data_IF_244983241974
#
_entry.id   IF_244983241974
#
_cell.length_a   1.000
_cell.length_b   1.000
_cell.length_c   1.000
_cell.angle_alpha   90.00
_cell.angle_beta   90.00
_cell.angle_gamma   90.00
#
_symmetry.space_group_name_H-M   'P 1'
#
loop_
_entity.id
_entity.type
_entity.pdbx_description
1 polymer ?
#
# COMPACT_ATOMS: atom_id res chain seq x y z
N UNK A 1 2.51 20.26 -16.31
CA UNK A 1 1.21 19.35 -16.29
C UNK A 1 1.26 18.16 -16.21
N UNK A 2 1.05 17.15 -15.11
CA UNK A 2 1.29 16.24 -14.84
C UNK A 2 0.22 15.27 -16.19
N UNK A 3 0.91 14.31 -17.26
CA UNK A 3 0.02 13.53 -18.16
C UNK A 3 -1.18 12.83 -17.81
N UNK A 4 -2.08 12.96 -18.78
CA UNK A 4 -3.80 12.84 -18.60
C UNK A 4 -4.62 12.98 -17.58
N UNK A 5 -3.94 13.94 -16.57
CA UNK A 5 -4.89 15.02 -15.53
C UNK A 5 -6.08 15.79 -16.08
N UNK A 6 -5.80 15.81 -17.62
CA UNK A 6 -6.83 16.64 -18.07
C UNK A 6 -8.04 15.98 -18.49
N UNK A 7 -8.10 14.40 -18.55
CA UNK A 7 -9.08 13.44 -18.92
C UNK A 7 -10.00 13.48 -17.23
N UNK A 8 -9.41 13.63 -16.29
CA UNK A 8 -10.20 13.20 -15.03
C UNK A 8 -9.99 14.98 -14.45
N UNK A 9 -10.06 15.65 -15.19
CA UNK A 9 -10.41 16.90 -14.58
C UNK A 9 -9.55 17.25 -13.38
N UNK A 10 -8.28 16.76 -13.34
CA UNK A 10 -7.55 16.75 -11.59
C UNK A 10 -6.17 18.61 -12.44
N UNK A 11 -7.11 19.49 -11.23
CA UNK A 11 -5.67 20.20 -11.81
C UNK A 11 -4.95 20.36 -9.96
N UNK A 12 -3.36 20.06 -10.36
CA UNK A 12 -2.57 20.01 -9.58
C UNK A 12 -1.68 21.30 -9.83
N UNK A 13 -1.69 22.56 -9.03
CA UNK A 13 -0.39 23.09 -8.99
C UNK A 13 0.56 22.98 -7.94
N UNK A 14 1.74 22.36 -9.00
CA UNK A 14 3.21 22.81 -8.10
C UNK A 14 3.61 23.98 -8.58
N UNK A 15 4.91 24.56 -7.65
CA UNK A 15 5.11 25.94 -8.20
C UNK A 15 6.92 25.04 -8.07
N UNK A 16 7.64 25.73 -9.41
CA UNK A 16 8.80 25.42 -9.66
C UNK A 16 9.54 25.74 -8.16
N UNK A 17 9.17 26.52 -7.49
CA UNK A 17 9.88 26.95 -6.20
C UNK A 17 9.73 25.72 -5.06
N UNK A 18 8.77 24.87 -5.19
CA UNK A 18 8.46 24.05 -4.05
C UNK A 18 9.22 22.71 -5.07
N UNK A 19 9.29 22.57 -6.32
CA UNK A 19 9.84 21.51 -6.55
C UNK A 19 11.71 21.90 -6.55
N UNK A 20 12.09 23.06 -6.86
CA UNK A 20 13.25 23.39 -6.60
C UNK A 20 13.88 23.60 -4.88
N UNK A 21 12.76 23.95 -4.01
CA UNK A 21 13.34 23.59 -2.44
C UNK A 21 13.12 21.96 -2.51
N UNK A 22 12.38 20.94 -3.34
CA UNK A 22 12.78 19.40 -2.44
C UNK A 22 13.95 19.01 -3.09
N UNK A 23 13.99 19.39 -4.29
CA UNK A 23 15.60 18.56 -5.08
C UNK A 23 16.17 19.42 -4.39
N UNK A 24 16.48 20.28 -3.62
CA UNK A 24 17.88 20.81 -2.68
C UNK A 24 17.83 19.97 -1.27
N UNK A 25 16.89 19.18 -0.57
CA UNK A 25 16.59 18.04 0.00
C UNK A 25 17.97 17.14 0.02
N UNK A 26 18.61 16.90 1.50
CA UNK A 26 19.67 16.02 1.63
C UNK A 26 19.18 15.42 2.94
N UNK A 27 19.79 14.31 3.01
CA UNK A 27 19.21 13.39 3.98
C UNK A 27 19.28 13.97 5.65
N UNK A 28 20.40 14.91 5.91
CA UNK A 28 20.67 16.37 7.04
C UNK A 28 19.71 16.98 7.35
N UNK A 29 18.49 17.52 6.23
CA UNK A 29 17.50 18.14 6.35
C UNK A 29 16.26 17.78 7.25
N UNK A 30 16.30 16.12 7.63
CA UNK A 30 15.35 15.88 8.58
C UNK A 30 15.66 15.29 9.43
N UNK A 31 14.91 14.99 10.33
CA UNK A 31 14.66 14.43 11.62
C UNK A 31 14.48 13.19 11.80
N UNK A 32 15.02 12.39 12.42
CA UNK A 32 14.75 10.51 13.09
C UNK A 32 13.32 10.81 13.19
N UNK A 33 12.29 9.84 12.91
CA UNK A 33 11.37 9.72 13.80
C UNK A 33 11.60 9.03 14.97
N UNK A 34 10.56 9.67 16.23
CA UNK A 34 11.14 9.33 17.60
C UNK A 34 10.51 7.53 18.00
N UNK A 35 9.68 7.04 17.54
CA UNK A 35 9.11 5.93 16.72
C UNK A 35 9.18 5.29 15.44
N UNK A 36 9.33 3.61 15.66
CA UNK A 36 8.85 3.60 14.17
C UNK A 36 7.80 2.17 14.86
N UNK A 37 7.41 2.04 13.12
CA UNK A 37 5.67 1.21 13.58
C UNK A 37 5.41 0.18 12.85
N UNK A 38 5.15 -0.78 12.63
CA UNK A 38 4.62 -2.17 11.62
C UNK A 38 3.22 -2.45 11.58
N UNK A 39 2.68 -3.47 11.07
CA UNK A 39 1.59 -4.06 11.02
C UNK A 39 1.54 -5.80 10.78
N UNK A 40 1.05 -6.59 11.49
CA UNK A 40 1.08 -7.81 11.11
C UNK A 40 0.04 -8.67 10.65
N UNK A 41 0.17 -8.74 8.85
CA UNK A 41 -0.70 -8.88 8.21
C UNK A 41 -0.44 -10.78 7.49
N UNK A 42 -1.55 -11.15 7.26
CA UNK A 42 -1.66 -12.26 6.17
C UNK A 42 -1.92 -10.83 4.67
N UNK A 43 -0.50 -12.50 3.47
CA UNK A 43 -0.75 -11.74 2.05
C UNK A 43 -1.84 -12.47 1.76
N UNK A 44 -3.40 -11.59 0.65
CA UNK A 44 -3.87 -12.95 0.46
C UNK A 44 -4.07 -11.99 -1.26
N UNK A 45 -3.15 -13.08 -1.96
CA UNK A 45 -3.25 -12.43 -3.74
C UNK A 45 -4.55 -13.13 -4.56
N UNK A 46 -5.71 -12.13 -4.08
CA UNK A 46 -6.97 -12.10 -4.39
C UNK A 46 -6.74 -12.80 -6.35
N UNK A 47 -5.99 -11.97 -7.07
CA UNK A 47 -5.96 -12.22 -8.50
C UNK A 47 -4.48 -11.83 -9.37
N UNK A 48 -3.78 -12.88 -9.53
CA UNK A 48 -3.13 -12.24 -10.66
C UNK A 48 -3.10 -12.20 -12.22
N UNK A 49 -4.11 -11.69 -12.51
CA UNK A 49 -4.95 -11.25 -13.37
C UNK A 49 -4.66 -9.84 -13.02
N UNK A 50 -3.76 -9.24 -14.48
CA UNK A 50 -3.76 -7.87 -14.51
C UNK A 50 -3.82 -7.55 -15.52
N UNK A 51 -4.85 -6.01 -16.45
CA UNK A 51 -4.82 -5.44 -17.46
C UNK A 51 -3.35 -4.59 -17.68
N UNK A 52 -2.19 -4.76 -16.95
CA UNK A 52 -1.33 -4.02 -17.28
C UNK A 52 0.30 -5.34 -17.05
N UNK A 53 0.91 -4.92 -18.08
CA UNK A 53 2.57 -5.77 -18.04
C UNK A 53 3.63 -5.06 -17.98
N UNK A 54 3.39 -4.37 -16.37
CA UNK A 54 4.43 -3.39 -15.95
C UNK A 54 5.75 -4.58 -16.01
N UNK A 55 7.02 -4.41 -16.36
CA UNK A 55 8.42 -4.66 -17.00
C UNK A 55 9.00 -4.92 -15.16
N UNK A 56 8.56 -3.62 -14.30
CA UNK A 56 8.92 -3.95 -12.77
C UNK A 56 8.39 -4.90 -11.44
N UNK A 57 7.12 -4.99 -12.74
CA UNK A 57 6.00 -5.87 -11.73
C UNK A 57 6.08 -7.52 -11.87
N UNK A 58 6.74 -8.05 -10.80
CA UNK A 58 6.16 -9.96 -10.44
C UNK A 58 5.24 -10.42 -10.99
N UNK A 59 4.03 -9.51 -9.88
CA UNK A 59 2.93 -10.21 -10.00
C UNK A 59 1.76 -10.07 -11.08
N UNK A 60 2.43 -10.48 -11.99
CA UNK A 60 0.75 -10.37 -12.93
C UNK A 60 1.26 -11.87 -13.78
N UNK A 61 0.58 -12.73 -13.77
CA UNK A 61 0.56 -14.15 -14.54
C UNK A 61 -0.60 -13.37 -16.50
N UNK A 62 -0.05 -13.97 -17.50
CA UNK A 62 -0.47 -13.94 -18.39
C UNK A 62 -1.82 -14.62 -18.51
N UNK A 63 -2.46 -13.87 -19.57
CA UNK A 63 -3.96 -14.45 -19.70
C UNK A 63 -3.52 -16.31 -20.00
N UNK A 64 -4.73 -16.77 -19.21
CA UNK A 64 -4.71 -18.24 -18.95
C UNK A 64 -3.69 -19.17 -18.09
N UNK A 65 -3.09 -18.17 -17.12
CA UNK A 65 -2.46 -18.73 -16.13
C UNK A 65 -2.52 -18.18 -14.67
N UNK A 66 -3.27 -17.07 -14.86
CA UNK A 66 -3.60 -16.29 -13.49
C UNK A 66 -4.86 -17.28 -13.23
N UNK A 67 -4.82 -16.84 -11.77
CA UNK A 67 -6.10 -17.68 -11.06
C UNK A 67 -6.95 -16.56 -9.95
N UNK A 68 -7.90 -17.47 -9.48
CA UNK A 68 -8.79 -16.74 -8.46
C UNK A 68 -8.14 -17.37 -7.37
N UNK A 69 -8.15 -17.01 -6.06
CA UNK A 69 -8.02 -17.17 -4.64
C UNK A 69 -9.55 -17.71 -4.66
N UNK A 70 -9.71 -19.12 -4.00
CA UNK A 70 -10.62 -19.37 -3.63
C UNK A 70 -11.51 -18.95 -2.10
N UNK A 71 -12.71 -19.17 -1.73
CA UNK A 71 -13.04 -18.41 -0.26
C UNK A 71 -12.72 -19.02 0.94
N UNK A 72 -12.38 -20.50 0.21
CA UNK A 72 -12.04 -21.74 0.97
C UNK A 72 -10.36 -21.34 1.56
N UNK A 73 -9.90 -21.31 0.76
CA UNK A 73 -8.36 -20.48 1.07
C UNK A 73 -7.97 -19.26 1.61
N UNK A 74 -9.28 -18.14 1.46
CA UNK A 74 -9.12 -17.25 1.94
C UNK A 74 -8.98 -17.15 3.61
N UNK A 75 -10.41 -18.12 3.61
CA UNK A 75 -10.68 -18.10 5.08
C UNK A 75 -9.42 -18.90 6.00
N UNK A 76 -9.11 -19.59 5.07
CA UNK A 76 -8.12 -20.80 5.89
C UNK A 76 -6.53 -20.00 5.97
N UNK A 77 -6.18 -18.92 5.15
CA UNK A 77 -5.45 -18.04 5.19
C UNK A 77 -5.60 -16.96 6.32
N UNK A 78 -6.99 -16.45 6.17
CA UNK A 78 -7.43 -15.25 7.59
C UNK A 78 -7.04 -16.09 9.04
N UNK A 79 -8.16 -17.61 8.90
CA UNK A 79 -7.74 -17.90 10.05
C UNK A 79 -6.47 -18.42 10.52
N UNK A 80 -5.63 -19.27 10.44
CA UNK A 80 -4.20 -19.07 10.34
C UNK A 80 -3.35 -17.75 10.78
N UNK A 81 -3.91 -16.59 10.31
CA UNK A 81 -3.44 -15.07 10.42
C UNK A 81 -3.92 -14.89 11.93
N UNK A 82 -5.12 -14.97 11.95
CA UNK A 82 -5.94 -14.52 13.41
C UNK A 82 -5.29 -15.24 14.41
N UNK A 83 -4.94 -16.73 14.46
CA UNK A 83 -4.20 -17.50 15.10
C UNK A 83 -2.83 -17.25 15.33
N UNK A 84 -2.10 -16.85 14.55
CA UNK A 84 -0.41 -16.26 14.52
C UNK A 84 -0.46 -14.31 15.04
N UNK A 85 -1.54 -13.88 15.76
CA UNK A 85 -1.84 -12.61 15.80
C UNK A 85 -1.88 -11.46 15.04
N UNK A 86 -2.10 -11.80 13.63
CA UNK A 86 -2.58 -11.04 12.92
C UNK A 86 -3.84 -10.03 13.03
N UNK A 87 -3.27 -8.85 12.82
CA UNK A 87 -4.65 -7.83 12.77
C UNK A 87 -5.63 -7.48 10.97
N UNK A 88 -4.51 -7.29 10.23
CA UNK A 88 -4.20 -7.15 8.56
C UNK A 88 -4.64 -8.17 7.69
N UNK A 89 -5.96 -8.41 6.73
CA UNK A 89 -6.08 -8.89 5.63
C UNK A 89 -5.26 -7.82 4.85
N UNK A 90 -4.66 -8.35 3.72
CA UNK A 90 -3.89 -7.50 2.77
C UNK A 90 -3.92 -8.13 1.62
N UNK A 91 -5.28 -7.54 1.17
CA UNK A 91 -5.94 -8.13 -0.28
C UNK A 91 -5.06 -7.23 -1.47
N UNK A 92 -4.08 -8.13 -2.47
CA UNK A 92 -3.70 -8.08 -3.18
C UNK A 92 -4.04 -8.32 -4.77
N UNK A 93 -4.51 -7.44 -5.68
CA UNK A 93 -4.54 -7.90 -6.74
C UNK A 93 -4.07 -7.36 -8.26
N UNK A 94 -3.55 -7.79 -9.46
CA UNK A 94 -3.46 -6.96 -10.39
C UNK A 94 -4.58 -6.28 -10.74
N UNK A 95 -4.56 -4.81 -11.75
CA UNK A 95 -5.42 -3.85 -11.98
C UNK A 95 -6.49 -4.52 -13.09
N UNK A 96 -7.49 -4.32 -12.50
CA UNK A 96 -8.75 -5.09 -13.45
C UNK A 96 -8.67 -5.75 -14.66
N UNK A 97 -9.05 -7.07 -14.16
CA UNK A 97 -8.73 -7.96 -15.25
C UNK A 97 -9.67 -7.77 -16.61
N UNK A 98 -8.80 -7.55 -17.39
CA UNK A 98 -9.54 -7.35 -18.83
C UNK A 98 -10.10 -8.51 -20.07
N UNK A 99 -10.66 -8.45 -20.79
CA UNK A 99 -11.36 -9.30 -21.62
C UNK A 99 -10.82 -10.26 -21.74
N UNK A 100 -9.26 -10.24 -21.92
CA UNK A 100 -8.74 -11.67 -22.32
C UNK A 100 -8.49 -12.61 -20.75
N UNK A 101 -8.67 -12.04 -20.26
CA UNK A 101 -8.81 -13.32 -18.39
C UNK A 101 -10.38 -13.98 -18.53
N UNK A 102 -10.62 -14.15 -19.57
CA UNK A 102 -11.60 -15.34 -20.19
C UNK A 102 -12.06 -16.23 -18.76
N UNK A 103 -10.73 -16.91 -18.20
CA UNK A 103 -11.55 -18.08 -17.17
C UNK A 103 -11.18 -17.84 -15.58
N UNK A 104 -11.13 -16.30 -15.76
CA UNK A 104 -11.46 -15.15 -14.42
C UNK A 104 -12.17 -14.96 -14.54
N UNK A 105 -12.80 -14.31 -15.09
CA UNK A 105 -14.29 -14.12 -15.47
C UNK A 105 -15.40 -15.23 -15.85
N UNK A 106 -15.46 -15.99 -16.22
CA UNK A 106 -16.01 -17.27 -16.25
C UNK A 106 -16.36 -17.87 -14.91
N UNK A 107 -15.06 -17.72 -14.08
CA UNK A 107 -15.32 -18.32 -12.65
C UNK A 107 -15.90 -17.14 -11.65
N UNK A 108 -15.95 -15.98 -12.08
CA UNK A 108 -16.68 -15.06 -11.38
C UNK A 108 -17.92 -15.04 -11.31
N UNK A 109 -18.47 -15.31 -12.93
CA UNK A 109 -19.90 -15.45 -13.11
C UNK A 109 -20.14 -17.07 -12.69
N UNK A 110 -19.47 -18.11 -12.41
CA UNK A 110 -20.05 -19.46 -12.03
C UNK A 110 -20.18 -19.20 -10.59
N UNK A 111 -19.44 -18.08 -10.17
CA UNK A 111 -19.39 -17.74 -8.49
C UNK A 111 -20.55 -16.73 -7.72
N UNK A 112 -21.45 -16.34 -9.15
CA UNK A 112 -22.10 -14.84 -9.05
C UNK A 112 -21.86 -13.81 -8.82
N UNK A 113 -20.18 -13.58 -9.46
CA UNK A 113 -20.08 -12.43 -9.72
C UNK A 113 -19.80 -11.83 -10.76
N UNK A 114 -20.24 -10.51 -11.17
CA UNK A 114 -20.57 -9.74 -12.29
C UNK A 114 -18.80 -9.16 -12.27
N UNK A 115 -18.04 -8.63 -11.28
CA UNK A 115 -16.62 -8.31 -11.28
C UNK A 115 -15.76 -8.81 -10.23
N UNK A 116 -14.55 -8.43 -10.41
CA UNK A 116 -13.71 -8.95 -9.17
C UNK A 116 -13.45 -7.89 -7.84
N UNK A 117 -14.47 -6.96 -7.68
CA UNK A 117 -15.17 -5.81 -6.76
C UNK A 117 -15.92 -6.31 -6.20
N UNK A 118 -16.63 -7.29 -6.77
CA UNK A 118 -18.08 -8.13 -6.12
C UNK A 118 -17.46 -9.08 -5.41
N UNK A 119 -16.76 -9.70 -6.10
CA UNK A 119 -15.66 -10.93 -5.42
C UNK A 119 -14.71 -10.50 -4.19
N UNK A 120 -14.17 -9.07 -4.30
CA UNK A 120 -13.27 -8.51 -3.13
C UNK A 120 -14.52 -8.29 -1.68
N UNK A 121 -15.32 -7.51 -2.30
CA UNK A 121 -16.24 -7.68 -1.40
C UNK A 121 -16.79 -8.60 -0.31
N UNK A 122 -16.72 -9.47 -1.05
CA UNK A 122 -17.20 -11.13 0.01
C UNK A 122 -15.93 -11.60 0.45
N UNK A 123 -14.66 -11.19 -0.20
CA UNK A 123 -13.52 -11.56 0.34
C UNK A 123 -13.01 -10.95 1.81
N UNK A 124 -13.81 -9.53 1.64
CA UNK A 124 -13.28 -8.61 3.06
C UNK A 124 -14.50 -9.04 4.05
N UNK A 125 -15.74 -9.59 3.74
CA UNK A 125 -16.59 -9.80 4.61
C UNK A 125 -15.48 -11.39 5.47
N UNK A 126 -15.49 -12.58 4.26
CA UNK A 126 -15.07 -13.97 4.90
C UNK A 126 -13.50 -13.27 6.19
N UNK A 127 -12.66 -11.83 5.68
CA UNK A 127 -11.25 -11.54 6.63
C UNK A 127 -12.27 -11.45 7.86
N UNK A 128 -13.68 -10.32 8.45
CA UNK A 128 -14.02 -9.84 9.47
C UNK A 128 -14.53 -11.11 10.03
N UNK A 129 -15.14 -11.64 9.38
CA UNK A 129 -15.40 -13.27 10.01
C UNK A 129 -14.43 -13.92 10.21
N UNK A 130 -12.99 -13.65 9.60
CA UNK A 130 -12.05 -14.28 10.53
C UNK A 130 -11.29 -13.57 11.61
N UNK A 131 -11.97 -12.57 11.85
CA UNK A 131 -11.01 -11.58 13.19
C UNK A 131 -9.78 -10.81 12.30
N UNK A 132 -9.69 -10.22 11.34
CA UNK A 132 -9.12 -9.88 10.41
C UNK A 132 -10.04 -8.74 9.68
N UNK A 133 -8.94 -7.10 9.93
CA UNK A 133 -9.09 -6.30 9.20
C UNK A 133 -8.51 -6.00 7.58
N UNK A 134 -9.71 -5.91 6.64
CA UNK A 134 -9.23 -5.38 5.22
C UNK A 134 -8.59 -4.41 5.10
N UNK A 135 -7.15 -4.82 4.26
CA UNK A 135 -6.60 -4.16 3.74
C UNK A 135 -6.50 -4.55 1.94
N UNK A 136 -7.61 -3.69 0.68
CA UNK A 136 -7.21 -3.78 -0.48
C UNK A 136 -6.68 -3.11 -1.52
N UNK A 137 -5.96 -3.40 -1.97
CA UNK A 137 -4.95 -2.68 -2.92
C UNK A 137 -5.53 -3.22 -4.47
N UNK A 138 -6.86 -2.96 -4.81
CA UNK A 138 -7.21 -3.35 -6.19
C UNK A 138 -6.64 -2.82 -7.20
N UNK A 139 -5.56 -2.13 -7.37
CA UNK A 139 -5.08 -1.02 -8.14
C UNK A 139 -5.92 0.12 -8.93
N UNK A 140 -6.36 0.37 -9.83
CA UNK A 140 -6.94 1.96 -10.33
C UNK A 140 -8.44 1.12 -10.16
N UNK A 141 -9.43 2.25 -10.08
CA UNK A 141 -10.59 1.77 -9.47
C UNK A 141 -11.93 2.99 -9.80
N UNK A 142 -12.73 2.88 -10.85
CA UNK A 142 -13.44 3.65 -10.82
C UNK A 142 -14.54 4.51 -9.34
N UNK A 143 -15.01 5.52 -9.00
CA UNK A 143 -15.55 5.58 -8.04
C UNK A 143 -16.66 4.64 -7.58
N UNK A 144 -17.63 3.82 -8.33
CA UNK A 144 -18.54 3.14 -8.02
C UNK A 144 -17.89 1.75 -7.64
N UNK A 145 -16.79 1.28 -8.33
CA UNK A 145 -16.27 0.15 -7.53
C UNK A 145 -15.31 0.38 -6.58
N UNK A 146 -14.91 1.77 -5.79
CA UNK A 146 -14.25 1.86 -4.72
C UNK A 146 -15.06 1.88 -3.87
N UNK A 147 -16.57 2.27 -4.68
CA UNK A 147 -17.37 2.60 -2.91
C UNK A 147 -18.01 1.79 -2.65
N UNK A 148 -18.00 0.74 -3.57
CA UNK A 148 -18.81 -0.56 -3.41
C UNK A 148 -18.28 -1.38 -2.03
N UNK A 149 -16.73 -1.50 -2.22
CA UNK A 149 -16.12 -2.21 -0.89
C UNK A 149 -15.50 -1.14 -0.15
N UNK A 150 -15.34 -0.01 0.16
CA UNK A 150 -15.05 1.08 0.62
C UNK A 150 -15.42 0.72 2.52
N UNK A 151 -16.43 0.40 2.48
CA UNK A 151 -17.47 0.26 3.86
C UNK A 151 -16.72 -1.04 4.38
N UNK A 152 -15.74 -1.75 3.82
CA UNK A 152 -15.56 -3.22 4.27
C UNK A 152 -13.88 -3.12 4.81
N UNK A 153 -13.31 -1.75 4.09
CA UNK A 153 -11.95 -1.87 4.31
C UNK A 153 -11.43 -0.99 5.05
N UNK A 154 -10.44 -1.01 6.39
CA UNK A 154 -9.85 -0.28 6.93
C UNK A 154 -9.31 0.53 6.61
N UNK A 155 -8.37 0.14 5.24
CA UNK A 155 -7.35 1.27 4.79
C UNK A 155 -7.56 0.60 3.06
N UNK A 156 -7.40 1.10 2.15
CA UNK A 156 -6.88 0.87 0.84
C UNK A 156 -5.68 1.74 0.17
N UNK A 157 -5.29 0.64 -0.34
CA UNK A 157 -4.09 1.65 -1.34
C UNK A 157 -3.88 1.31 -2.76
N UNK A 158 -3.15 2.37 -3.28
CA UNK A 158 -2.54 2.19 -5.08
C UNK A 158 -1.05 3.05 -5.12
N UNK A 159 -0.28 2.09 -5.23
CA UNK A 159 0.62 3.16 -5.85
C UNK A 159 0.63 4.22 -6.69
N UNK A 160 0.98 5.28 -6.28
CA UNK A 160 1.24 6.57 -7.76
C UNK A 160 2.41 5.93 -8.81
N UNK A 161 3.09 5.35 -8.68
CA UNK A 161 4.54 5.10 -8.45
C UNK A 161 5.36 6.39 -9.11
N UNK A 162 4.78 7.31 -10.31
CA UNK A 162 5.61 8.49 -10.66
C UNK A 162 4.02 9.52 -11.41
N UNK A 163 4.69 10.88 -11.52
CA UNK A 163 4.12 11.62 -11.82
C UNK A 163 4.22 11.53 -13.78
N UNK A 164 5.51 10.84 -14.16
CA UNK A 164 5.68 11.01 -15.15
C UNK A 164 5.13 9.60 -16.27
N UNK A 165 5.35 9.86 -17.87
CA UNK A 165 5.20 8.49 -18.85
C UNK A 165 6.50 8.08 -18.41
N UNK A 166 6.56 6.41 -17.97
CA UNK A 166 7.61 5.77 -18.23
C UNK A 166 7.71 4.53 -19.04
N UNK A 167 9.20 4.46 -19.93
CA UNK A 167 8.96 3.05 -20.67
C UNK A 167 9.19 1.74 -19.35
N UNK A 168 8.33 1.62 -19.10
CA UNK A 168 8.26 0.21 -17.84
C UNK A 168 7.24 -0.74 -18.19
N UNK A 169 6.06 -0.69 -19.31
CA UNK A 169 5.63 -1.35 -19.20
C UNK A 169 5.51 -2.00 -21.04
N UNK A 170 5.49 -3.62 -20.70
CA UNK A 170 6.06 -4.74 -22.11
C UNK A 170 4.87 -4.77 -22.73
N UNK A 171 3.35 -4.04 -22.56
CA UNK A 171 2.52 -4.04 -23.29
C UNK A 171 1.62 -3.02 -24.18
N UNK A 172 0.90 -2.80 -24.74
CA UNK A 172 0.19 -1.53 -24.98
C UNK A 172 -0.81 -0.67 -24.02
N UNK A 173 -0.99 -1.51 -22.84
CA UNK A 173 -1.57 -0.71 -21.93
C UNK A 173 -0.36 -0.24 -20.93
N UNK A 174 -0.52 0.98 -20.55
CA UNK A 174 0.42 1.50 -20.17
C UNK A 174 -0.28 2.62 -18.55
N UNK A 175 0.18 2.62 -17.24
CA UNK A 175 -0.34 3.26 -16.17
C UNK A 175 0.10 4.37 -16.40
N UNK A 176 -1.10 5.37 -16.48
CA UNK A 176 -1.09 6.70 -16.81
C UNK A 176 -1.03 7.41 -15.71
N UNK A 177 -0.47 8.43 -14.99
CA UNK A 177 -0.79 9.07 -13.71
C UNK A 177 -1.44 10.15 -13.59
N UNK A 178 -2.66 10.37 -14.38
CA UNK A 178 -3.80 11.22 -14.34
C UNK A 178 -4.90 10.30 -13.93
N UNK A 179 -4.36 8.99 -13.97
CA UNK A 179 -5.66 7.94 -13.76
C UNK A 179 -5.43 7.87 -12.35
N UNK A 180 -3.99 7.57 -11.71
CA UNK A 180 -3.56 7.20 -10.54
C UNK A 180 -4.05 7.93 -9.66
N UNK A 181 -3.66 9.53 -10.10
CA UNK A 181 -4.06 10.63 -9.20
C UNK A 181 -5.86 10.77 -8.95
N UNK A 182 -6.55 10.55 -9.93
CA UNK A 182 -7.43 10.05 -10.04
C UNK A 182 -8.06 8.77 -9.38
N UNK A 183 -7.79 8.34 -8.77
CA UNK A 183 -7.81 7.35 -7.72
C UNK A 183 -8.06 7.84 -6.39
N UNK A 184 -6.39 8.41 -6.12
CA UNK A 184 -6.33 9.71 -5.13
C UNK A 184 -7.30 10.20 -4.45
N UNK A 185 -7.72 11.00 -5.46
CA UNK A 185 -8.78 11.77 -5.47
C UNK A 185 -10.10 11.13 -5.12
N UNK A 186 -10.30 10.01 -5.80
CA UNK A 186 -11.84 9.20 -5.70
C UNK A 186 -11.88 8.81 -3.84
N UNK A 187 -10.27 8.03 -3.05
CA UNK A 187 -10.62 7.47 -2.39
C UNK A 187 -10.47 8.80 -1.23
N UNK A 188 -10.04 9.97 -1.32
CA UNK A 188 -10.22 11.03 -1.23
C UNK A 188 -11.73 11.10 -0.59
N UNK A 189 -12.94 11.60 -1.94
CA UNK A 189 -14.20 11.75 -2.16
C UNK A 189 -14.89 11.18 -1.05
N UNK A 190 -14.23 9.62 -0.89
CA UNK A 190 -15.02 8.79 -0.60
C UNK A 190 -14.37 8.39 1.04
N UNK A 191 -13.55 9.21 1.77
CA UNK A 191 -13.47 9.13 3.25
C UNK A 191 -12.65 7.83 3.33
N UNK A 192 -11.69 7.54 2.45
CA UNK A 192 -11.34 5.76 2.52
C UNK A 192 -9.41 6.41 3.22
N UNK A 193 -9.36 5.59 4.65
CA UNK A 193 -7.74 6.04 4.85
C UNK A 193 -7.01 5.23 3.98
N UNK A 194 -6.14 6.12 3.47
CA UNK A 194 -5.38 5.58 1.75
C UNK A 194 -4.03 5.05 1.84
N UNK A 195 -3.42 4.24 1.20
CA UNK A 195 -2.21 3.92 1.09
C UNK A 195 -1.53 4.35 -0.30
N UNK A 196 -0.74 4.95 -0.45
CA UNK A 196 0.21 5.63 -1.94
C UNK A 196 2.07 5.44 -1.80
N UNK A 197 2.13 6.00 -2.78
CA UNK A 197 3.86 5.77 -2.71
C UNK A 197 4.44 5.95 -4.08
N UNK A 198 5.77 6.32 -4.49
CA UNK A 198 6.40 6.64 -5.29
C UNK A 198 7.15 4.90 -5.29
N UNK A 199 7.50 4.84 -6.61
CA UNK A 199 8.92 3.39 -7.13
C UNK A 199 9.92 4.62 -7.87
N UNK A 200 11.40 4.35 -7.39
CA UNK A 200 12.40 4.71 -7.43
C UNK A 200 13.17 4.06 -8.42
N UNK A 201 13.80 3.95 -9.61
CA UNK A 201 14.30 3.92 -10.88
C UNK A 201 13.92 3.08 -11.32
N UNK A 202 12.34 3.44 -12.01
CA UNK A 202 11.26 2.91 -12.84
C UNK A 202 11.82 3.98 -14.15
N UNK A 203 12.65 4.89 -14.43
CA UNK A 203 12.98 5.60 -15.17
C UNK A 203 12.80 6.77 -15.53
N UNK A 204 11.82 7.06 -14.20
CA UNK A 204 11.77 8.81 -13.50
C UNK A 204 13.19 9.52 -13.41
N UNK A 205 13.31 10.85 -12.93
CA UNK A 205 14.71 11.30 -12.54
C UNK A 205 13.71 11.89 -11.37
N UNK A 206 15.17 12.97 -11.16
CA UNK A 206 14.66 13.70 -9.60
C UNK A 206 13.56 14.44 -9.52
N UNK A 207 13.52 14.91 -10.76
CA UNK A 207 12.19 16.22 -10.76
C UNK A 207 11.01 15.42 -11.17
N UNK A 208 10.89 14.33 -11.58
CA UNK A 208 9.70 13.55 -11.65
C UNK A 208 9.32 13.15 -10.00
N UNK A 209 10.37 12.40 -9.37
CA UNK A 209 10.39 12.31 -7.95
C UNK A 209 9.73 13.79 -6.89
N UNK A 210 10.41 14.52 -7.08
CA UNK A 210 9.74 15.91 -6.52
C UNK A 210 8.70 16.17 -6.74
N UNK A 211 8.31 16.06 -8.05
CA UNK A 211 6.77 16.82 -8.40
C UNK A 211 5.60 15.34 -8.06
N UNK A 212 5.96 14.05 -8.17
CA UNK A 212 5.07 12.89 -7.41
C UNK A 212 4.83 13.15 -5.93
N UNK A 213 5.80 13.60 -4.94
CA UNK A 213 5.82 13.68 -3.89
C UNK A 213 4.51 14.99 -3.55
N UNK A 214 4.73 15.88 -4.47
CA UNK A 214 4.09 16.89 -4.36
C UNK A 214 2.46 17.06 -4.59
N UNK A 215 2.72 15.94 -5.37
CA UNK A 215 1.35 15.73 -6.24
C UNK A 215 0.52 15.14 -5.18
N UNK A 216 0.96 14.31 -4.48
CA UNK A 216 0.35 13.21 -3.12
C UNK A 216 0.53 14.24 -2.08
N UNK A 217 0.98 14.85 -1.35
CA UNK A 217 1.03 16.18 -0.59
C UNK A 217 -0.26 17.00 -0.86
N UNK A 218 -0.53 17.07 -2.35
CA UNK A 218 -1.73 18.11 -2.63
C UNK A 218 -3.15 17.40 -2.73
N UNK A 219 -2.80 15.86 -2.65
CA UNK A 219 -4.33 14.97 -2.68
C UNK A 219 -4.44 14.90 -0.94
N UNK A 220 -3.33 14.94 -0.31
CA UNK A 220 -3.49 14.88 1.11
C UNK A 220 -4.27 16.18 1.51
N UNK A 221 -3.18 17.07 1.28
CA UNK A 221 -4.22 18.37 1.75
C UNK A 221 -5.79 19.08 1.43
N UNK A 222 -5.57 18.54 -0.02
CA UNK A 222 -7.37 18.89 -0.08
C UNK A 222 -8.52 17.35 0.69
N UNK A 223 -7.74 16.64 0.78
CA UNK A 223 -9.10 15.47 1.38
C UNK A 223 -8.92 14.69 2.78
N UNK A 224 -7.69 14.88 3.31
CA UNK A 224 -6.78 14.31 4.67
C UNK A 224 -6.73 12.72 4.96
N UNK A 225 -6.86 11.76 3.39
CA UNK A 225 -7.39 10.73 3.48
C UNK A 225 -5.86 9.81 3.18
N UNK A 226 -4.75 10.32 2.81
CA UNK A 226 -3.74 9.55 3.02
C UNK A 226 -3.21 9.41 3.99
N UNK A 227 -2.47 8.25 4.85
CA UNK A 227 -2.02 7.89 5.75
C UNK A 227 -0.73 7.40 5.62
N UNK A 228 0.39 6.87 4.68
CA UNK A 228 0.90 6.48 4.18
C UNK A 228 1.53 6.69 2.91
N UNK A 229 3.29 7.16 2.64
CA UNK A 229 3.76 6.94 1.15
C UNK A 229 4.77 5.94 1.17
N UNK A 230 5.06 5.24 0.74
CA UNK A 230 5.89 4.03 0.36
C UNK A 230 6.91 4.40 -0.57
N UNK A 231 7.81 4.75 -0.33
CA UNK A 231 9.16 5.14 -1.01
C UNK A 231 10.12 3.86 -1.32
N UNK A 232 9.30 3.24 -2.36
CA UNK A 232 9.92 1.85 -2.66
C UNK A 232 10.97 1.93 -4.01
N UNK A 233 12.24 1.11 -3.66
CA UNK A 233 13.01 0.83 -4.45
C UNK A 233 12.66 -0.34 -5.86
N UNK A 234 12.69 -0.19 -7.52
CA UNK A 234 12.44 -0.51 -7.98
C UNK A 234 13.69 -1.46 -7.80
N UNK A 235 13.63 -3.13 -7.75
CA UNK A 235 14.55 -4.57 -7.33
C UNK A 235 14.41 -5.30 -9.28
N UNK A 236 15.22 -5.63 -9.25
CA UNK A 236 15.64 -6.27 -10.67
C UNK A 236 15.04 -7.71 -10.21
N UNK A 237 14.50 -8.15 -12.18
CA UNK A 237 13.22 -9.63 -11.65
C UNK A 237 13.56 -10.43 -13.60
N UNK A 238 12.79 -10.93 -13.74
CA UNK A 238 13.28 -11.71 -14.81
C UNK A 238 12.84 -10.63 -16.09
N UNK A 239 12.13 -9.45 -15.75
CA UNK A 239 11.37 -8.93 -16.45
C UNK A 239 12.00 -6.91 -16.82
N UNK A 240 12.31 -6.73 -15.56
CA UNK A 240 13.47 -6.03 -15.50
C UNK A 240 15.40 -6.18 -14.68
N UNK A 241 15.48 -5.33 -15.85
CA UNK A 241 17.31 -5.42 -15.60
C UNK A 241 18.03 -3.89 -15.59
N UNK A 242 17.05 -2.54 -15.30
CA UNK A 242 17.29 -1.59 -15.41
C UNK A 242 18.23 -1.38 -14.10
N UNK A 243 18.14 -2.10 -13.50
CA UNK A 243 19.69 -2.13 -12.07
C UNK A 243 18.53 -1.52 -11.19
N UNK A 244 18.65 -1.13 -9.66
CA UNK A 244 18.01 -1.04 -8.98
C UNK A 244 18.81 0.75 -8.55
N UNK A 245 17.92 1.48 -7.73
CA UNK A 245 18.68 3.02 -6.95
C UNK A 245 19.59 2.15 -6.03
N UNK A 246 20.69 3.01 -5.88
CA UNK A 246 21.87 2.81 -4.93
C UNK A 246 21.04 3.42 -3.58
N UNK A 247 22.11 3.23 -2.34
CA UNK A 247 21.61 3.75 -1.03
C UNK A 247 21.61 5.14 -1.30
N UNK A 248 22.51 5.55 -1.32
CA UNK A 248 22.76 6.82 -1.35
C UNK A 248 21.46 7.96 -2.19
N UNK A 249 21.04 7.26 -3.36
CA UNK A 249 19.76 7.50 -4.11
C UNK A 249 18.50 7.88 -2.91
N UNK A 250 18.23 6.41 -2.51
CA UNK A 250 17.38 5.57 -1.49
C UNK A 250 17.08 6.91 -0.39
N UNK A 251 18.23 7.01 0.14
CA UNK A 251 18.80 7.91 1.35
C UNK A 251 17.93 9.65 0.95
N UNK A 252 18.28 10.12 -0.40
CA UNK A 252 18.16 11.19 -0.35
C UNK A 252 16.14 11.02 -0.70
N UNK A 253 15.83 10.48 -1.63
CA UNK A 253 14.38 9.80 -1.68
C UNK A 253 13.50 10.21 -0.86
N UNK A 254 13.93 9.37 0.55
CA UNK A 254 13.45 9.00 1.52
C UNK A 254 13.41 10.52 2.41
N UNK A 255 14.42 10.99 2.70
CA UNK A 255 14.34 12.46 2.94
C UNK A 255 13.61 13.17 2.09
N UNK A 256 13.65 13.42 1.13
CA UNK A 256 12.55 14.39 0.29
C UNK A 256 10.99 13.57 0.43
N UNK A 257 10.79 12.85 0.84
CA UNK A 257 9.37 12.19 0.87
C UNK A 257 8.82 13.01 2.74
N UNK A 258 9.79 12.60 3.36
CA UNK A 258 9.84 13.36 4.59
C UNK A 258 9.29 14.83 4.62
N UNK A 259 10.38 15.17 4.28
CA UNK A 259 10.18 16.71 3.55
C UNK A 259 9.27 17.30 3.07
N UNK A 260 8.40 16.96 2.36
CA UNK A 260 7.70 17.07 1.29
C UNK A 260 6.31 16.65 1.69
N UNK A 261 6.15 16.33 2.58
CA UNK A 261 4.36 15.43 3.37
C UNK A 261 4.46 16.52 3.98
N UNK A 262 3.10 16.26 5.14
CA UNK A 262 2.56 16.68 6.51
C UNK A 262 3.19 15.67 7.08
N UNK A 263 2.82 16.30 8.65
CA UNK A 263 4.13 15.22 9.38
C UNK A 263 2.71 13.77 9.94
N UNK A 264 1.82 14.22 9.86
CA UNK A 264 0.39 13.06 9.79
C UNK A 264 0.69 12.29 8.73
N UNK A 265 1.23 12.32 8.00
CA UNK A 265 1.26 10.78 6.91
C UNK A 265 2.92 10.61 6.86
N UNK A 266 2.28 9.19 7.58
CA UNK A 266 3.39 7.88 7.59
C UNK A 266 4.60 7.97 6.52
N UNK A 267 5.72 7.96 6.20
CA UNK A 267 7.10 7.54 5.37
C UNK A 267 7.61 6.05 5.65
N UNK A 268 6.96 5.69 4.72
CA UNK A 268 7.72 3.78 4.90
C UNK A 268 8.40 3.41 4.06
N UNK A 269 9.17 2.38 4.28
CA UNK A 269 10.14 2.18 2.99
C UNK A 269 10.18 0.58 3.58
N UNK A 270 9.48 -0.13 2.42
CA UNK A 270 9.32 -1.77 2.35
C UNK A 270 10.99 -2.31 2.64
N UNK A 271 10.87 -2.85 4.03
CA UNK A 271 12.72 -3.60 4.66
C UNK A 271 12.74 -4.76 4.15
N UNK A 272 12.03 -5.96 3.15
CA UNK A 272 12.58 -6.75 2.32
C UNK A 272 12.77 -5.93 1.60
N UNK A 273 12.68 -4.95 0.75
CA UNK A 273 13.23 -4.68 -0.45
C UNK A 273 14.07 -3.34 -0.80
N UNK A 274 14.19 -3.05 0.31
CA UNK A 274 14.77 -1.48 0.70
C UNK A 274 15.99 -1.57 2.22
N UNK A 275 16.80 -0.97 2.45
CA UNK A 275 17.95 -1.25 3.39
C UNK A 275 17.56 -0.19 4.63
N UNK A 276 16.50 -0.65 5.12
CA UNK A 276 15.53 0.30 5.59
C UNK A 276 16.39 0.96 7.22
N UNK A 277 17.20 0.06 7.76
CA UNK A 277 18.37 0.60 8.69
C UNK A 277 19.50 2.02 8.60
N UNK A 278 19.47 1.80 7.18
CA UNK A 278 20.13 2.96 6.83
C UNK A 278 19.59 4.27 6.47
N UNK A 279 18.34 3.87 6.37
CA UNK A 279 17.02 4.93 6.26
C UNK A 279 16.87 5.27 7.38
N UNK A 280 16.97 5.05 8.72
CA UNK A 280 16.09 5.94 9.78
C UNK A 280 16.29 6.65 10.36
N UNK A 281 17.69 7.70 9.86
CA UNK A 281 17.73 9.11 9.46
C UNK A 281 17.29 9.90 8.69
N UNK A 282 16.70 8.95 7.74
CA UNK A 282 16.69 9.70 6.64
C UNK A 282 14.26 10.07 6.41
N UNK A 283 14.12 9.79 8.21
CA UNK A 283 12.64 10.07 8.35
C UNK A 283 11.47 9.15 7.87
N UNK A 284 11.92 8.43 8.16
CA UNK A 284 11.04 6.90 7.99
C UNK A 284 10.31 6.81 9.81
N UNK A 285 8.78 6.47 9.52
CA UNK A 285 8.21 6.44 10.94
C UNK A 285 7.54 4.85 10.81
N UNK A 286 8.14 4.16 9.90
CA UNK A 286 7.23 3.15 9.63
C UNK A 286 7.73 2.37 8.38
N UNK A 287 7.64 0.66 9.34
CA UNK A 287 8.32 -0.52 8.79
C UNK A 287 7.40 -0.85 7.11
N UNK A 288 6.04 -0.70 7.70
CA UNK A 288 5.08 -1.46 6.86
C UNK A 288 4.43 -2.70 7.49
N UNK A 289 3.87 -3.69 6.54
CA UNK A 289 2.98 -4.97 6.87
C UNK A 289 4.19 -5.97 7.03
N UNK A 290 4.46 -7.03 7.84
CA UNK A 290 4.71 -8.13 7.78
C UNK A 290 3.93 -9.63 8.05
N UNK A 291 4.48 -10.61 7.44
CA UNK A 291 3.46 -11.39 7.96
C UNK A 291 4.49 -12.54 7.89
N UNK A 292 3.75 -13.58 9.39
CA UNK A 292 4.57 -14.47 9.94
C UNK A 292 4.01 -15.73 9.20
N UNK A 293 2.82 -15.46 8.09
CA UNK A 293 2.37 -17.31 7.64
C UNK A 293 1.94 -17.26 6.14
N UNK A 294 2.49 -15.76 5.50
CA UNK A 294 2.64 -15.79 4.04
C UNK A 294 3.94 -15.04 3.77
N UNK A 295 3.64 -15.30 2.13
CA UNK A 295 5.31 -14.52 1.74
C UNK A 295 4.95 -13.27 0.87
N UNK A 296 5.49 -12.39 0.57
CA UNK A 296 5.13 -11.34 -0.04
C UNK A 296 5.04 -11.91 -1.31
N UNK A 297 3.93 -11.96 -2.37
CA UNK A 297 3.59 -12.41 -3.60
C UNK A 297 3.83 -11.75 -4.57
N UNK A 298 3.92 -10.14 -4.40
CA UNK A 298 4.38 -9.16 -4.89
C UNK A 298 6.18 -9.69 -5.51
N UNK A 299 6.61 -9.36 -4.43
CA UNK A 299 8.47 -9.70 -4.80
C UNK A 299 8.37 -10.78 -3.95
N UNK A 300 8.09 -12.38 -4.50
CA UNK A 300 8.28 -13.15 -4.42
C UNK A 300 9.44 -14.13 -3.86
N UNK A 301 10.72 -13.31 -4.63
CA UNK A 301 12.25 -13.38 -4.06
C UNK A 301 12.64 -12.72 -3.01
N UNK A 302 11.65 -12.19 -1.80
CA UNK A 302 11.92 -11.03 -1.12
C UNK A 302 11.23 -11.38 0.27
N UNK A 303 11.82 -12.21 0.88
CA UNK A 303 10.88 -13.01 1.92
C UNK A 303 10.68 -11.84 3.05
N UNK A 304 9.53 -11.46 3.76
CA UNK A 304 8.76 -10.77 4.88
C UNK A 304 9.65 -10.68 5.82
N UNK A 305 10.54 -9.73 6.48
CA UNK A 305 11.59 -9.59 7.48
C UNK A 305 10.90 -10.30 8.61
N UNK A 306 11.65 -11.13 9.57
CA UNK A 306 11.39 -11.52 10.23
C UNK A 306 11.13 -10.27 11.62
N UNK A 307 10.22 -10.60 12.65
CA UNK A 307 9.74 -9.39 13.56
C UNK A 307 11.24 -8.79 14.81
N UNK A 308 11.85 -9.63 14.40
CA UNK A 308 13.73 -9.76 15.25
C UNK A 308 14.30 -8.65 14.19
N UNK A 309 14.17 -8.49 12.67
CA UNK A 309 14.86 -7.63 12.02
C UNK A 309 14.04 -6.12 12.21
N UNK A 310 12.64 -6.10 12.26
CA UNK A 310 12.48 -4.93 12.80
C UNK A 310 12.67 -4.56 13.81
N UNK A 311 12.85 -5.29 14.66
CA UNK A 311 13.14 -5.01 16.14
C UNK A 311 14.95 -4.22 16.10
N UNK A 312 15.32 -5.17 15.07
CA UNK A 312 17.27 -4.82 15.31
C UNK A 312 17.18 -3.38 14.54
N UNK A 313 16.15 -2.73 13.73
CA UNK A 313 16.21 -1.92 12.70
C UNK A 313 16.08 -0.43 13.90
N UNK A 314 14.90 -0.63 14.81
CA UNK A 314 14.26 0.29 15.38
C UNK A 314 15.86 0.50 16.98
N UNK A 315 16.09 -0.67 17.07
CA UNK A 315 17.36 -0.65 17.54
C UNK A 315 18.70 -0.06 17.67
N UNK A 316 18.64 -0.16 16.31
CA UNK A 316 19.66 0.57 15.68
C UNK A 316 19.78 2.02 15.47
N UNK A 317 18.60 2.50 15.17
CA UNK A 317 17.96 3.99 15.58
C UNK A 317 17.54 4.51 16.87
N UNK A 318 17.71 3.39 17.80
CA UNK A 318 17.44 3.95 19.34
C UNK A 318 15.97 4.24 19.82
N UNK A 319 15.35 3.83 19.09
CA UNK A 319 13.98 4.31 19.09
C UNK A 319 12.61 3.02 19.15
N UNK A 320 11.37 3.29 20.01
CA UNK A 320 10.51 2.03 20.12
C UNK A 320 10.04 1.38 18.64
N UNK A 321 9.43 0.13 18.62
CA UNK A 321 9.16 -0.27 17.74
C UNK A 321 7.37 -0.58 18.20
N UNK A 322 6.43 0.17 17.60
CA UNK A 322 5.62 0.06 17.92
C UNK A 322 4.38 -1.27 17.04
N UNK A 323 3.75 -2.04 17.55
CA UNK A 323 2.78 -2.50 15.96
C UNK A 323 1.45 -1.60 16.85
N UNK A 324 0.79 -1.72 14.79
CA UNK A 324 -0.31 -0.71 14.72
C UNK A 324 -0.74 -1.37 13.55
N UNK A 325 -2.44 -1.04 13.76
CA UNK A 325 -3.98 -1.62 12.71
C UNK A 325 -3.21 -1.54 11.61
N UNK A 326 -4.00 -2.14 10.31
CA UNK A 326 -3.93 -1.35 9.08
C UNK A 326 -4.14 0.04 8.89
N UNK A 327 -4.73 0.44 9.75
CA UNK A 327 -4.66 2.10 9.96
C UNK A 327 -4.25 2.59 11.22
N UNK A 328 -3.87 4.11 10.33
CA UNK A 328 -3.06 4.66 11.54
C UNK A 328 -4.26 5.50 12.59
N UNK A 329 -3.52 5.22 13.98
CA UNK A 329 -4.42 5.80 15.15
C UNK A 329 -5.75 6.54 14.55
N UNK A 330 -5.06 8.31 13.85
CA UNK A 330 -5.83 9.10 13.72
C UNK A 330 -7.21 9.20 13.13
N UNK A 331 -7.17 8.20 12.19
CA UNK A 331 -7.96 7.71 11.31
C UNK A 331 -9.44 7.22 12.12
N UNK A 332 -8.71 6.05 13.55
CA UNK A 332 -9.79 5.40 14.39
C UNK A 332 -10.21 6.36 15.23
N UNK A 333 -9.54 7.82 15.46
CA UNK A 333 -9.91 8.77 16.69
C UNK A 333 -10.72 9.87 16.07
N UNK A 334 -10.77 10.33 14.81
CA UNK A 334 -11.36 11.17 13.68
C UNK A 334 -12.20 10.43 13.09
N UNK A 335 -13.13 9.54 13.29
CA UNK A 335 -14.54 8.74 13.07
C UNK A 335 -14.51 8.74 11.47
N UNK A 336 -13.42 8.16 10.56
CA UNK A 336 -12.91 8.11 9.60
C UNK A 336 -13.55 6.72 9.24
N UNK A 337 -13.33 5.38 9.91
CA UNK A 337 -13.94 3.98 10.27
C UNK A 337 -15.71 4.41 9.60
N UNK A 338 -15.48 2.75 8.75
CA UNK A 338 -17.25 2.70 8.72
C UNK A 338 -17.58 1.72 9.99
N UNK A 339 -18.45 2.19 10.27
CA UNK A 339 -20.02 1.07 11.25
C UNK A 339 -19.06 -0.63 11.14
N UNK A 340 -18.97 -1.31 9.67
CA UNK A 340 -18.51 -2.56 10.25
C UNK A 340 -16.98 -2.59 10.49
N UNK A 341 -16.09 -1.68 10.43
CA UNK A 341 -14.90 -1.65 10.50
C UNK A 341 -14.55 -0.85 12.17
N UNK A 342 -15.57 0.03 12.77
CA UNK A 342 -15.32 0.40 13.99
C UNK A 342 -16.48 -0.79 14.91
N UNK A 343 -17.14 -1.83 14.79
CA UNK A 343 -17.85 -3.04 14.92
C UNK A 343 -17.22 -3.82 14.96
N UNK A 344 -15.85 -4.14 14.46
CA UNK A 344 -15.01 -4.79 14.23
C UNK A 344 -13.73 -4.77 15.15
N UNK A 345 -13.34 -3.52 15.68
CA UNK A 345 -12.52 -3.11 16.50
C UNK A 345 -12.89 -3.18 17.77
N UNK A 346 -14.35 -2.97 18.27
CA UNK A 346 -15.00 -2.71 19.34
C UNK A 346 -15.78 -4.30 19.68
N UNK A 347 -15.64 -5.36 18.71
CA UNK A 347 -16.15 -6.56 19.40
C UNK A 347 -15.92 -7.08 20.89
N UNK A 348 -16.62 -7.87 21.45
CA UNK A 348 -16.30 -8.44 22.58
C UNK A 348 -15.76 -9.90 22.44
N UNK A 349 -14.93 -9.97 21.39
CA UNK A 349 -14.12 -11.47 20.95
C UNK A 349 -12.43 -10.90 21.17
N UNK A 350 -11.67 -12.71 21.16
CA UNK A 350 -10.58 -12.37 20.67
C UNK A 350 -10.46 -11.26 19.99
N UNK A 351 -10.78 -10.86 18.52
CA UNK A 351 -10.46 -10.13 17.37
C UNK A 351 -10.24 -8.68 18.24
N UNK A 352 -11.35 -8.52 18.51
CA UNK A 352 -11.76 -7.10 19.46
C UNK A 352 -10.97 -6.84 20.34
N UNK A 353 -10.28 -7.47 21.01
CA UNK A 353 -9.60 -7.82 22.00
C UNK A 353 -8.18 -7.67 22.02
N UNK A 354 -7.77 -8.01 20.36
CA UNK A 354 -6.15 -8.27 19.93
C UNK A 354 -6.36 -6.55 19.04
N UNK A 355 -7.29 -5.51 18.57
CA UNK A 355 -7.66 -4.77 18.09
C UNK A 355 -6.76 -3.50 19.03
N UNK A 356 -7.48 -3.79 20.31
CA UNK A 356 -7.96 -2.47 21.01
C UNK A 356 -6.55 -2.40 22.00
N UNK A 357 -6.03 -3.74 22.42
CA UNK A 357 -4.70 -3.90 22.97
C UNK A 357 -3.90 -2.92 21.66
N UNK A 358 -3.92 -3.35 20.33
CA UNK A 358 -2.80 -2.30 19.93
C UNK A 358 -2.82 -1.05 19.79
N UNK A 359 -4.41 -0.67 19.74
CA UNK A 359 -4.48 1.11 19.91
C UNK A 359 -4.26 1.17 21.02
N UNK A 360 -4.54 0.20 22.13
CA UNK A 360 -3.66 1.30 23.55
C UNK A 360 -2.47 1.16 24.16
N UNK A 361 -1.96 0.01 23.09
CA UNK A 361 -0.59 -0.10 23.87
C UNK A 361 0.86 -0.43 22.97
N UNK A 362 0.09 -0.13 21.77
CA UNK A 362 1.22 -0.91 20.71
C UNK A 362 1.81 -1.78 20.18
N UNK A 363 0.84 -3.67 20.84
CA UNK A 363 1.62 -4.66 20.82
C UNK A 363 -0.04 -5.72 20.99
N UNK A 364 0.50 -6.28 20.10
CA UNK A 364 -0.32 -8.12 20.03
C UNK A 364 -0.27 -8.54 21.74
N UNK A 365 -1.26 -8.84 22.32
CA UNK A 365 -1.52 -9.69 23.44
C UNK A 365 -0.59 -10.94 23.63
N UNK A 366 0.24 -11.10 24.50
CA UNK A 366 0.64 -12.61 24.26
C UNK A 366 -0.93 -13.42 24.94
N UNK A 367 -0.93 -14.47 23.26
CA UNK A 367 -1.26 -15.99 23.76
C UNK A 367 -1.32 -16.51 24.90
N UNK A 368 -2.51 -16.78 25.59
CA UNK A 368 -2.70 -17.39 27.14
C UNK A 368 -2.08 -18.52 26.63
#
# INVERSE_FOLDING_TARGET
MIPGTDAYDIAIDISDDDVERLLSVMPEDVESASALSYCRNVFLPLTTACRYTCTYCTYYDPPGQAELMDRKEIRETCRRGADAGCTEALFTFGDDPDDRYTAVHDQLAAWGHDSIHEYLREACEIALEEGLLPHANPGDQTRDQMAHVADLNASMGVMLETTTEVQAHGGPRAKNPGQRLNTLRVAGELGVPFTTGILVGIGEDWHNRAESLLAIREMHERYGHIQEVIVQPVVENERWRGGSPDLATMRRVTAMARAALPDEVSVQVPPNLAPARDLTDCGIDDLGGVSPVTVDHINPEYEWPALQELTAVAEAAGVPLTERLPVYDRFVDDGWLSNPIEAAIEADDDAGERFRSILDRGETPEAP
#
